data_IF_659664801954
#
_entry.id   IF_659664801954
#
_cell.length_a   1.000
_cell.length_b   1.000
_cell.length_c   1.000
_cell.angle_alpha   90.00
_cell.angle_beta   90.00
_cell.angle_gamma   90.00
#
_symmetry.space_group_name_H-M   'P 1'
#
loop_
_entity.id
_entity.type
_entity.pdbx_description
1 polymer ?
#
# COMPACT_ATOMS: atom_id res chain seq x y z
N UNK A 1 -2.49 1.32 13.99
CA UNK A 1 -2.56 0.13 12.58
C UNK A 1 -3.53 0.18 11.84
N UNK A 2 -3.59 0.55 10.37
CA UNK A 2 -4.77 0.93 9.31
C UNK A 2 -4.54 -0.87 8.72
N UNK A 3 -5.96 -0.94 8.25
CA UNK A 3 -5.77 -1.99 7.85
C UNK A 3 -6.43 -2.30 6.53
N UNK A 4 -6.12 -2.27 5.64
CA UNK A 4 -6.64 -1.77 4.46
C UNK A 4 -7.19 -3.28 3.35
N UNK A 5 -8.20 -3.67 3.15
CA UNK A 5 -8.63 -5.08 2.17
C UNK A 5 -8.21 -4.60 0.90
N UNK A 6 -7.97 -5.25 -0.08
CA UNK A 6 -7.79 -5.52 -1.28
C UNK A 6 -9.56 -5.87 -1.48
N UNK A 7 -9.91 -5.11 -2.64
CA UNK A 7 -11.21 -5.55 -3.54
C UNK A 7 -10.70 -6.01 -4.94
N UNK A 8 -9.92 -5.06 -5.24
CA UNK A 8 -9.60 -5.23 -6.81
C UNK A 8 -8.03 -4.41 -7.07
N UNK A 9 -6.91 -5.44 -7.90
CA UNK A 9 -5.72 -4.45 -7.90
C UNK A 9 -5.44 -4.96 -9.72
N UNK A 10 -5.10 -4.04 -10.58
CA UNK A 10 -4.89 -4.37 -12.04
C UNK A 10 -3.66 -3.82 -12.67
N UNK A 11 -2.76 -4.85 -13.00
CA UNK A 11 -2.10 -4.35 -13.30
C UNK A 11 -1.78 -3.23 -14.99
N UNK A 12 -1.48 -2.51 -15.02
CA UNK A 12 -1.51 -1.47 -16.34
C UNK A 12 0.46 -0.95 -16.01
N UNK A 13 0.88 -1.42 -17.46
CA UNK A 13 2.19 -1.30 -17.90
C UNK A 13 3.07 -2.07 -16.64
N UNK A 14 3.57 -0.60 -15.67
CA UNK A 14 4.40 -0.52 -14.96
C UNK A 14 3.82 -0.03 -13.02
N UNK A 15 2.73 0.11 -13.31
CA UNK A 15 1.95 -0.05 -11.91
C UNK A 15 0.51 -0.54 -12.00
N UNK A 16 0.03 -0.79 -10.31
CA UNK A 16 -0.58 -1.27 -9.83
C UNK A 16 -1.82 -0.60 -9.34
N UNK A 17 -3.27 -0.51 -9.94
CA UNK A 17 -4.19 0.59 -9.77
C UNK A 17 -5.01 -0.23 -9.27
N UNK A 18 -6.22 0.05 -8.32
CA UNK A 18 -7.20 -1.04 -8.09
C UNK A 18 -7.82 0.10 -7.22
N UNK A 19 -8.80 -0.81 -5.82
CA UNK A 19 -9.51 -0.08 -4.87
C UNK A 19 -9.15 -1.30 -3.66
N UNK A 20 -9.61 -0.27 -2.55
CA UNK A 20 -9.45 -0.60 -1.07
C UNK A 20 -10.58 -1.07 -0.14
N UNK A 21 -10.89 -1.48 0.54
CA UNK A 21 -11.72 -1.13 1.32
C UNK A 21 -11.39 -0.70 3.09
N UNK A 22 -11.95 0.12 3.22
CA UNK A 22 -10.78 0.32 4.77
C UNK A 22 -12.73 1.09 5.89
N UNK A 23 -12.97 0.20 7.03
CA UNK A 23 -13.78 0.97 7.69
C UNK A 23 -15.01 1.02 6.87
N UNK A 24 -15.12 0.60 5.72
CA UNK A 24 -16.55 0.46 5.34
C UNK A 24 -16.90 1.33 3.85
N UNK A 25 -15.49 2.18 4.17
CA UNK A 25 -15.43 3.03 2.74
C UNK A 25 -14.39 2.42 1.79
N UNK A 26 -14.33 2.57 0.66
CA UNK A 26 -13.85 2.21 -0.86
C UNK A 26 -12.70 3.54 -1.15
N UNK A 27 -11.69 3.04 -1.10
CA UNK A 27 -10.25 4.35 -1.49
C UNK A 27 -9.80 3.80 -2.86
N UNK A 28 -9.41 4.36 -3.81
CA UNK A 28 -8.39 4.15 -4.92
C UNK A 28 -7.38 3.94 -4.42
N UNK A 29 -6.62 2.56 -4.95
CA UNK A 29 -5.09 2.47 -4.32
C UNK A 29 -4.36 2.96 -5.54
N UNK A 30 -3.12 3.37 -5.75
CA UNK A 30 -1.95 2.66 -6.61
C UNK A 30 -0.43 2.52 -5.88
N UNK A 31 -0.28 1.45 -6.63
CA UNK A 31 1.50 0.92 -6.10
C UNK A 31 2.41 1.17 -7.37
N UNK A 32 3.38 1.98 -7.02
CA UNK A 32 4.11 1.94 -8.45
C UNK A 32 5.96 1.97 -7.73
N UNK A 33 6.93 1.85 -8.90
CA UNK A 33 7.97 1.88 -8.57
C UNK A 33 8.29 3.17 -8.19
N UNK A 34 9.32 3.47 -7.63
CA UNK A 34 9.90 4.36 -7.05
C UNK A 34 10.77 5.53 -7.89
N UNK A 35 9.85 6.53 -8.29
CA UNK A 35 10.53 7.78 -9.68
C UNK A 35 11.70 8.71 -8.72
N UNK A 36 10.82 9.25 -8.03
CA UNK A 36 11.62 10.55 -6.88
C UNK A 36 11.72 10.29 -5.08
N UNK A 37 12.12 8.78 -5.22
CA UNK A 37 11.81 7.68 -3.63
C UNK A 37 10.56 7.56 -3.48
N UNK A 38 10.52 6.54 -2.02
CA UNK A 38 9.33 6.19 -1.67
C UNK A 38 8.56 6.84 -1.08
N UNK A 39 7.57 6.51 -0.88
CA UNK A 39 6.28 7.47 -1.04
C UNK A 39 4.93 6.55 -0.05
N UNK A 40 4.34 6.67 0.97
CA UNK A 40 3.01 6.43 1.36
C UNK A 40 2.37 7.67 1.36
N UNK A 41 1.11 7.79 0.71
CA UNK A 41 0.28 8.68 0.95
C UNK A 41 -1.49 8.34 1.35
N UNK A 42 -1.90 8.72 2.34
CA UNK A 42 -2.91 7.94 2.59
C UNK A 42 -4.66 8.80 2.47
N UNK A 43 -5.51 8.09 1.76
CA UNK A 43 -6.75 8.82 1.86
C UNK A 43 -7.31 9.94 3.18
N UNK A 44 -6.68 10.03 4.16
CA UNK A 44 -6.71 11.00 5.57
C UNK A 44 -5.64 10.86 5.90
N UNK A 45 -5.45 11.86 6.65
CA UNK A 45 -4.38 12.47 7.16
C UNK A 45 -4.32 11.50 8.95
N UNK A 46 -3.08 11.10 9.31
CA UNK A 46 -2.60 10.45 10.23
C UNK A 46 -1.93 11.90 11.19
N UNK A 47 -1.50 11.20 12.55
CA UNK A 47 -0.45 11.53 13.58
C UNK A 47 0.38 10.35 13.56
N UNK A 48 1.39 10.42 13.08
CA UNK A 48 2.94 9.52 13.39
C UNK A 48 3.60 10.31 14.11
N UNK A 49 4.46 9.78 14.87
CA UNK A 49 6.00 10.39 15.65
C UNK A 49 6.78 9.48 14.95
N UNK A 50 6.63 8.81 14.30
CA UNK A 50 7.40 7.78 13.36
C UNK A 50 7.80 8.77 12.14
N UNK A 51 8.92 8.79 11.85
CA UNK A 51 9.72 9.27 10.26
C UNK A 51 9.47 8.37 9.25
N UNK A 52 9.27 7.02 9.42
CA UNK A 52 9.34 5.57 8.69
C UNK A 52 8.17 4.94 9.06
N UNK A 53 7.29 4.51 8.12
CA UNK A 53 6.16 3.96 8.43
C UNK A 53 6.58 2.37 7.43
N UNK A 54 5.88 1.11 8.86
CA UNK A 54 6.25 -0.16 7.74
C UNK A 54 4.71 0.19 7.04
N UNK A 55 4.73 -0.74 6.06
CA UNK A 55 3.91 -0.94 4.68
C UNK A 55 4.04 -2.18 4.56
N UNK A 56 3.15 -2.88 5.13
CA UNK A 56 2.85 -4.51 4.60
C UNK A 56 2.19 -4.94 3.63
N UNK A 57 2.10 -5.47 2.44
CA UNK A 57 1.10 -6.12 1.66
C UNK A 57 1.40 -7.69 1.87
N UNK A 58 0.09 -8.11 2.14
CA UNK A 58 -0.20 -9.66 2.53
C UNK A 58 -1.12 -10.59 2.02
N UNK A 59 -1.14 -11.50 1.76
CA UNK A 59 -1.98 -12.24 1.52
C UNK A 59 -3.29 -13.15 2.46
N UNK A 60 -4.03 -13.60 2.37
CA UNK A 60 -4.59 -14.19 2.98
C UNK A 60 -3.71 -15.22 4.18
N UNK A 61 -4.07 -14.90 5.61
CA UNK A 61 -3.24 -16.01 6.80
C UNK A 61 -2.05 -15.28 6.98
N UNK A 62 -1.43 -13.78 6.23
CA UNK A 62 -0.34 -13.43 6.39
C UNK A 62 0.95 -14.51 5.88
N UNK A 63 1.07 -15.59 5.46
CA UNK A 63 1.85 -16.62 5.42
C UNK A 63 2.95 -15.72 3.89
N UNK A 64 2.33 -15.13 3.10
CA UNK A 64 3.23 -14.50 1.88
C UNK A 64 2.51 -13.39 2.21
N UNK A 65 4.05 -12.62 2.74
CA UNK A 65 3.96 -10.71 2.19
C UNK A 65 5.28 -10.26 2.04
N UNK A 66 5.19 -9.39 2.02
CA UNK A 66 6.28 -8.37 1.32
C UNK A 66 6.18 -6.93 2.38
N UNK A 67 7.06 -6.40 3.22
CA UNK A 67 7.58 -4.97 3.59
C UNK A 67 8.14 -4.10 3.06
N UNK A 68 8.15 -2.69 3.43
CA UNK A 68 9.05 -1.84 2.85
C UNK A 68 9.03 -0.47 4.19
N UNK A 69 10.01 0.17 4.04
CA UNK A 69 9.19 1.35 5.06
C UNK A 69 9.32 2.54 4.27
N UNK A 70 8.31 3.23 4.32
CA UNK A 70 7.81 4.45 3.44
C UNK A 70 7.70 5.40 4.37
N UNK A 71 8.42 6.75 3.81
CA UNK A 71 8.23 8.11 4.37
C UNK A 71 6.61 8.47 4.15
N UNK A 72 5.62 8.71 5.08
CA UNK A 72 4.61 9.83 5.23
C UNK A 72 4.43 10.73 4.56
N UNK A 73 3.75 11.16 3.01
CA UNK A 73 4.05 12.36 2.82
C UNK A 73 2.62 12.87 2.67
N UNK A 74 1.63 12.88 3.38
CA UNK A 74 0.49 13.75 3.97
C UNK A 74 -0.37 12.77 2.77
N UNK A 75 -1.44 13.34 2.63
CA UNK A 75 -2.93 13.00 2.55
C UNK A 75 -2.79 13.15 0.81
N UNK A 76 -3.87 12.16 0.70
CA UNK A 76 -4.16 12.12 -0.96
C UNK A 76 -5.62 11.58 -1.64
N UNK A 77 -6.36 12.11 -2.54
CA UNK A 77 -7.67 10.91 -2.83
C UNK A 77 -7.31 9.64 -2.57
N UNK A 78 -6.01 9.34 -3.05
CA UNK A 78 -6.10 7.57 -2.72
C UNK A 78 -4.79 7.24 -1.95
N UNK A 79 -5.08 5.39 -1.63
CA UNK A 79 -3.77 5.29 -1.42
C UNK A 79 -2.45 5.11 -2.44
N UNK A 80 -1.95 5.68 -1.97
CA UNK A 80 -0.37 6.00 -2.91
C UNK A 80 0.73 5.42 -2.08
N UNK A 81 1.41 4.24 -3.16
CA UNK A 81 2.75 3.64 -2.66
C UNK A 81 4.02 3.39 -3.85
N UNK A 82 4.65 4.14 -3.37
CA UNK A 82 6.05 4.28 -4.24
C UNK A 82 6.83 3.29 -3.45
N UNK A 83 6.78 2.33 -3.66
CA UNK A 83 8.35 1.13 -3.46
C UNK A 83 8.64 0.17 -4.54
N UNK A 84 10.07 0.17 -4.76
CA UNK A 84 10.41 -0.52 -5.62
C UNK A 84 10.09 -2.54 -5.29
N UNK A 85 10.29 -2.29 -3.86
CA UNK A 85 10.28 -3.88 -3.13
C UNK A 85 8.91 -4.38 -3.40
N UNK A 86 7.81 -3.25 -2.85
CA UNK A 86 6.45 -4.14 -2.95
C UNK A 86 6.03 -4.06 -4.07
N UNK A 87 6.16 -3.30 -5.22
CA UNK A 87 5.56 -3.29 -6.75
C UNK A 87 6.70 -4.66 -7.02
N UNK A 88 7.62 -4.61 -7.35
CA UNK A 88 7.98 -5.35 -7.76
C UNK A 88 7.62 -6.92 -7.21
N UNK A 89 7.01 -7.48 -6.17
CA UNK A 89 6.70 -8.31 -5.30
C UNK A 89 5.86 -8.53 -5.84
N UNK A 90 4.47 -7.47 -6.06
CA UNK A 90 3.45 -7.94 -6.72
C UNK A 90 3.43 -8.56 -7.73
N UNK A 91 4.40 -7.84 -8.63
CA UNK A 91 4.40 -8.31 -10.17
C UNK A 91 4.46 -9.77 -9.98
N UNK A 92 5.12 -10.57 -9.04
CA UNK A 92 5.11 -11.55 -9.19
C UNK A 92 3.90 -12.71 -8.63
N UNK A 93 3.30 -11.86 -7.81
CA UNK A 93 2.21 -12.28 -6.60
C UNK A 93 0.63 -11.71 -6.56
N UNK A 94 0.09 -10.64 -7.74
CA UNK A 94 -0.70 -9.99 -8.06
C UNK A 94 -1.67 -11.09 -6.90
N UNK A 95 -2.41 -11.69 -7.75
CA UNK A 95 -3.51 -12.41 -6.97
C UNK A 95 -3.86 -13.52 -5.80
N UNK A 96 -2.26 -13.03 -5.22
CA UNK A 96 -2.16 -13.97 -3.85
C UNK A 96 -2.61 -12.90 -2.69
N UNK A 97 -1.91 -11.49 -2.61
CA UNK A 97 -2.51 -10.75 -2.30
C UNK A 97 -3.78 -9.86 -1.85
N UNK A 98 -4.72 -9.79 -0.41
CA UNK A 98 -5.62 -9.54 0.22
C UNK A 98 -5.78 -8.42 1.20
N UNK A 99 -4.70 -7.92 1.68
CA UNK A 99 -4.19 -7.05 2.67
C UNK A 99 -3.07 -6.36 2.88
N UNK A 100 -3.32 -4.37 2.87
CA UNK A 100 -2.24 -3.69 3.41
C UNK A 100 -2.24 -3.17 4.77
N UNK A 101 -1.25 -3.32 5.17
CA UNK A 101 -1.62 -2.73 6.62
C UNK A 101 -0.23 -1.83 6.83
N UNK A 102 -0.82 -0.61 7.85
CA UNK A 102 0.47 0.43 7.67
C UNK A 102 0.45 0.61 9.10
N UNK A 103 1.66 0.35 9.55
CA UNK A 103 2.25 0.07 11.00
C UNK A 103 2.90 1.88 11.55
N UNK A 104 2.16 2.64 12.08
CA UNK A 104 2.65 4.05 12.18
C UNK A 104 2.35 4.29 13.71
N UNK A 105 1.93 3.49 14.55
CA UNK A 105 1.94 3.61 15.91
C UNK A 105 3.29 3.20 16.39
#
# INVERSE_FOLDING_TARGET
MLDFKIIKLNLNQSYFFGEVEFRSDIYKINIQNERRGKVLKLPFPIESKKDRIIVRVSGPEGVLFVEDFLPYKGESEWLEIDSNEIAFFLADHQDQLDTIEVMYE
#
